data_IF_702048823821
#
_entry.id   IF_702048823821
#
_cell.length_a   1.000
_cell.length_b   1.000
_cell.length_c   1.000
_cell.angle_alpha   90.00
_cell.angle_beta   90.00
_cell.angle_gamma   90.00
#
_symmetry.space_group_name_H-M   'P 1'
#
loop_
_entity.id
_entity.type
_entity.pdbx_description
1 polymer ?
#
# COMPACT_ATOMS: atom_id res chain seq x y z
N UNK A 1 -5.67 -12.17 -22.63
CA UNK A 1 -4.58 -12.60 -21.51
C UNK A 1 -5.51 -13.46 -20.38
N UNK A 2 -4.60 -14.43 -20.58
CA UNK A 2 -5.30 -15.59 -19.13
C UNK A 2 -5.41 -14.46 -17.85
N UNK A 3 -6.34 -14.70 -16.88
CA UNK A 3 -6.48 -14.17 -15.71
C UNK A 3 -5.71 -14.76 -14.54
N UNK A 4 -4.67 -13.63 -13.96
CA UNK A 4 -3.69 -14.46 -13.01
C UNK A 4 -4.46 -15.16 -11.48
N UNK A 5 -5.93 -14.99 -10.98
CA UNK A 5 -6.70 -15.01 -10.55
C UNK A 5 -7.54 -16.44 -10.84
N UNK A 6 -8.13 -17.42 -10.59
CA UNK A 6 -8.77 -18.18 -10.88
C UNK A 6 -10.33 -18.06 -10.59
N UNK A 7 -10.66 -17.06 -9.62
CA UNK A 7 -11.54 -16.87 -9.16
C UNK A 7 -11.60 -15.28 -7.89
N UNK A 8 -12.91 -14.86 -8.51
CA UNK A 8 -13.45 -13.34 -7.77
C UNK A 8 -13.73 -13.29 -6.07
N UNK A 9 -13.52 -14.53 -5.58
CA UNK A 9 -13.57 -14.77 -4.41
C UNK A 9 -12.63 -15.28 -3.92
N UNK A 10 -10.67 -15.29 -4.39
CA UNK A 10 -9.75 -15.89 -3.75
C UNK A 10 -8.79 -15.13 -4.55
N UNK A 11 -8.45 -14.32 -3.46
CA UNK A 11 -7.21 -13.52 -3.35
C UNK A 11 -5.89 -14.05 -3.26
N UNK A 12 -5.03 -13.78 -3.44
CA UNK A 12 -3.01 -14.14 -3.50
C UNK A 12 -2.82 -13.07 -2.74
N UNK A 13 -1.75 -13.89 -1.73
CA UNK A 13 -0.75 -13.31 -1.20
C UNK A 13 -0.03 -12.20 -1.70
N UNK A 14 0.27 -10.82 -0.93
CA UNK A 14 1.16 -10.05 -2.20
C UNK A 14 2.56 -10.85 -1.58
N UNK A 15 3.05 -11.34 -0.96
CA UNK A 15 4.40 -12.16 -0.80
C UNK A 15 4.89 -13.52 -1.75
N UNK A 16 3.78 -13.25 -2.56
CA UNK A 16 3.83 -15.10 -3.39
C UNK A 16 3.75 -14.11 -4.75
N UNK A 17 3.09 -13.11 -5.19
CA UNK A 17 3.04 -12.27 -6.27
C UNK A 17 4.03 -11.39 -7.09
N UNK A 18 4.38 -10.39 -5.82
CA UNK A 18 5.36 -8.92 -6.07
C UNK A 18 6.63 -9.74 -6.66
N UNK A 19 7.63 -9.32 -7.47
CA UNK A 19 8.63 -9.77 -8.15
C UNK A 19 9.50 -8.21 -8.33
N UNK A 20 8.67 -6.89 -7.95
CA UNK A 20 9.24 -5.72 -8.42
C UNK A 20 9.98 -5.91 -7.08
N UNK A 21 11.08 -5.45 -6.94
CA UNK A 21 12.50 -5.12 -6.13
C UNK A 21 11.83 -3.91 -4.94
N UNK A 22 10.90 -3.16 -5.53
CA UNK A 22 11.04 -1.59 -4.87
C UNK A 22 9.82 -1.30 -4.60
N UNK A 23 8.83 -3.13 -4.16
CA UNK A 23 7.54 -3.19 -3.97
C UNK A 23 7.98 -3.76 -2.48
N UNK A 24 7.72 -3.30 -0.78
CA UNK A 24 8.05 -4.13 -0.43
C UNK A 24 6.59 -4.49 0.68
N UNK A 25 6.71 -5.58 0.69
CA UNK A 25 5.23 -6.30 1.38
C UNK A 25 5.41 -6.83 2.94
N UNK A 26 4.23 -6.51 3.81
CA UNK A 26 4.40 -7.14 4.97
C UNK A 26 2.92 -8.41 4.93
N UNK A 27 3.59 -9.25 6.22
CA UNK A 27 2.64 -10.30 5.99
C UNK A 27 1.26 -10.64 6.16
N UNK A 28 0.71 -11.31 5.73
CA UNK A 28 -0.95 -11.70 5.06
C UNK A 28 -1.48 -10.44 4.32
N UNK A 29 -1.22 -9.64 4.04
CA UNK A 29 -1.65 -8.67 2.86
C UNK A 29 -1.48 -9.24 1.56
N UNK A 30 -2.91 -9.10 0.85
CA UNK A 30 -3.40 -9.71 -0.19
C UNK A 30 -3.97 -9.09 -1.21
N UNK A 31 -4.07 -9.30 -2.03
CA UNK A 31 -4.27 -9.11 -3.53
C UNK A 31 -5.47 -9.09 -3.74
N UNK A 32 -6.94 -9.43 -4.50
CA UNK A 32 -8.17 -10.06 -5.00
C UNK A 32 -7.95 -8.96 -6.78
N UNK A 33 -7.24 -10.14 -7.67
CA UNK A 33 -7.44 -9.00 -8.59
C UNK A 33 -8.25 -9.23 -9.61
N UNK A 34 -8.91 -10.33 -9.59
CA UNK A 34 -9.62 -11.18 -10.78
C UNK A 34 -10.30 -10.21 -11.46
N UNK A 35 -10.97 -9.14 -11.45
CA UNK A 35 -11.98 -8.32 -12.35
C UNK A 35 -10.85 -7.03 -13.24
N UNK A 36 -9.49 -7.40 -12.91
CA UNK A 36 -8.08 -6.90 -14.27
C UNK A 36 -7.47 -7.75 -14.15
N UNK A 37 -7.23 -9.17 -14.11
CA UNK A 37 -6.61 -10.63 -14.80
C UNK A 37 -4.96 -10.16 -14.35
N UNK A 38 -4.48 -8.82 -14.03
CA UNK A 38 -3.17 -8.84 -13.71
C UNK A 38 -2.49 -8.88 -12.09
N UNK A 39 -1.40 -9.07 -11.87
CA UNK A 39 -0.86 -9.48 -10.54
C UNK A 39 -0.79 -8.11 -9.89
N UNK A 40 -0.45 -8.06 -8.92
CA UNK A 40 -0.01 -7.05 -7.95
C UNK A 40 0.94 -6.09 -8.92
N UNK A 41 1.80 -6.33 -9.02
CA UNK A 41 3.07 -5.82 -9.93
C UNK A 41 2.66 -4.63 -10.92
N UNK A 42 1.69 -4.52 -11.25
CA UNK A 42 0.76 -3.74 -12.36
C UNK A 42 0.12 -2.92 -11.89
N UNK A 43 -0.35 -2.89 -10.48
CA UNK A 43 -1.07 -1.68 -9.80
C UNK A 43 0.40 -0.93 -9.17
N UNK A 44 1.32 -1.18 -9.44
CA UNK A 44 2.10 -0.10 -8.99
C UNK A 44 2.71 0.59 -10.58
N UNK A 45 1.86 1.10 -11.35
CA UNK A 45 2.13 1.91 -12.26
C UNK A 45 3.51 3.29 -12.55
N UNK A 46 4.34 3.08 -13.24
CA UNK A 46 5.64 3.55 -13.29
C UNK A 46 6.97 3.08 -12.31
N UNK A 47 6.80 2.14 -11.80
CA UNK A 47 7.75 1.69 -10.36
C UNK A 47 8.95 0.82 -11.43
N UNK A 48 9.91 1.11 -11.99
CA UNK A 48 11.28 0.75 -12.09
C UNK A 48 11.72 -0.52 -11.75
N UNK A 49 11.72 -1.39 -11.82
CA UNK A 49 12.36 -2.91 -10.91
C UNK A 49 14.20 -2.35 -11.21
N UNK A 50 14.49 -2.19 -12.03
CA UNK A 50 16.13 -2.48 -12.55
C UNK A 50 16.40 -0.62 -11.90
N UNK A 51 16.11 -0.22 -10.83
CA UNK A 51 16.76 1.28 -10.15
C UNK A 51 16.19 1.14 -9.07
N UNK A 52 17.30 1.58 -8.21
CA UNK A 52 17.55 1.64 -6.66
C UNK A 52 17.12 2.72 -6.36
N UNK A 53 17.24 3.76 -6.89
CA UNK A 53 17.28 5.46 -7.08
C UNK A 53 15.71 6.24 -7.05
N UNK A 54 14.84 5.58 -6.92
CA UNK A 54 13.46 5.73 -7.44
C UNK A 54 12.88 5.55 -6.26
N UNK A 55 11.90 6.11 -6.09
CA UNK A 55 10.63 5.71 -4.75
C UNK A 55 10.09 4.52 -4.88
N UNK A 56 9.76 3.98 -3.73
CA UNK A 56 9.39 2.82 -3.44
C UNK A 56 8.01 2.79 -3.09
N UNK A 57 7.23 1.45 -3.18
CA UNK A 57 5.92 1.14 -2.79
C UNK A 57 6.11 0.56 -1.04
N UNK A 58 5.77 0.75 -0.78
CA UNK A 58 5.59 -0.21 1.06
C UNK A 58 4.65 -0.53 1.76
N UNK A 59 3.95 -1.53 1.63
CA UNK A 59 2.84 -2.22 2.15
C UNK A 59 2.88 -2.56 3.38
N UNK A 60 2.21 -2.40 4.74
CA UNK A 60 2.67 -3.13 5.97
C UNK A 60 1.28 -4.41 5.59
N UNK A 61 1.68 -5.04 6.90
CA UNK A 61 0.91 -6.44 7.11
C UNK A 61 -0.64 -6.22 7.19
N UNK A 62 -1.25 -6.97 6.74
CA UNK A 62 -2.70 -7.10 7.15
C UNK A 62 -3.60 -6.39 6.37
N UNK A 63 -3.11 -5.83 5.40
CA UNK A 63 -3.46 -5.08 3.91
C UNK A 63 -4.62 -5.91 3.32
N UNK A 64 -6.18 -5.57 2.83
CA UNK A 64 -6.74 -6.20 1.82
C UNK A 64 -6.93 -5.08 0.45
N UNK A 65 -6.52 -5.50 -0.31
CA UNK A 65 -6.69 -4.74 -1.56
C UNK A 65 -7.20 -5.19 -2.89
N UNK A 66 -8.37 -4.07 -3.22
CA UNK A 66 -9.11 -4.66 -3.74
C UNK A 66 -8.95 -4.32 -5.43
N UNK A 67 -9.62 -5.41 -6.18
CA UNK A 67 -9.39 -5.42 -7.74
C UNK A 67 -9.10 -3.98 -8.57
N UNK A 68 -7.94 -4.09 -9.34
CA UNK A 68 -7.76 -2.63 -9.79
C UNK A 68 -7.18 -1.40 -8.96
N UNK A 69 -6.61 -2.07 -7.75
CA UNK A 69 -5.93 -0.79 -7.09
C UNK A 69 -4.69 -0.32 -8.27
N UNK A 70 -4.86 0.93 -8.27
CA UNK A 70 -3.30 1.86 -8.20
C UNK A 70 -2.99 2.71 -7.76
N UNK A 71 -1.61 2.71 -7.34
CA UNK A 71 -0.41 2.96 -6.78
C UNK A 71 0.24 3.96 -8.09
N UNK A 72 0.10 5.23 -8.30
CA UNK A 72 1.21 5.64 -9.30
C UNK A 72 2.09 6.39 -8.77
N UNK A 73 3.56 5.95 -9.23
CA UNK A 73 4.59 5.88 -8.81
C UNK A 73 5.70 6.85 -9.98
N UNK A 74 6.84 7.27 -9.74
CA UNK A 74 7.85 8.18 -10.65
C UNK A 74 7.40 9.27 -10.37
N UNK A 75 7.03 9.97 -9.07
CA UNK A 75 6.99 11.23 -8.74
C UNK A 75 6.16 11.95 -9.89
N UNK A 76 7.19 13.62 -10.45
CA UNK A 76 6.28 13.81 -11.09
C UNK A 76 6.60 13.65 -12.52
N UNK A 77 7.05 12.38 -13.01
CA UNK A 77 6.89 11.73 -14.40
C UNK A 77 8.21 12.73 -15.33
N UNK A 78 8.90 13.67 -14.59
CA UNK A 78 9.28 14.74 -15.65
C UNK A 78 8.32 15.93 -15.80
N UNK A 79 7.31 16.34 -15.98
CA UNK A 79 5.96 17.23 -15.61
C UNK A 79 6.51 18.69 -14.71
N UNK A 80 7.33 19.22 -15.13
CA UNK A 80 7.49 20.70 -14.01
C UNK A 80 6.46 21.45 -14.03
N UNK A 81 5.64 21.44 -12.83
CA UNK A 81 4.72 22.90 -12.72
C UNK A 81 4.75 24.17 -12.80
N UNK A 82 6.46 24.56 -12.33
CA UNK A 82 6.53 25.44 -11.77
C UNK A 82 7.52 26.21 -13.34
N UNK A 83 7.74 25.32 -14.54
CA UNK A 83 8.05 25.69 -15.90
C UNK A 83 7.10 26.39 -16.64
N UNK A 84 7.47 27.23 -17.67
CA UNK A 84 6.53 27.87 -18.58
C UNK A 84 5.30 26.60 -19.25
N UNK A 85 6.41 25.31 -19.80
CA UNK A 85 5.58 24.57 -20.17
C UNK A 85 5.57 23.30 -19.33
N UNK A 86 4.57 22.46 -18.96
CA UNK A 86 4.57 20.77 -17.98
C UNK A 86 4.98 20.02 -19.10
N UNK A 87 5.46 19.96 -20.58
CA UNK A 87 5.85 18.98 -21.37
C UNK A 87 7.28 18.87 -21.12
N UNK A 88 7.31 17.23 -21.21
CA UNK A 88 8.98 16.39 -20.90
C UNK A 88 9.60 16.42 -21.99
N UNK A 89 9.78 17.89 -22.87
CA UNK A 89 10.63 18.05 -23.66
C UNK A 89 12.00 17.04 -23.48
N UNK A 90 12.99 16.75 -22.78
CA UNK A 90 14.04 15.89 -21.89
C UNK A 90 13.79 14.63 -22.28
N UNK A 91 12.39 13.93 -22.31
CA UNK A 91 12.17 12.62 -22.62
C UNK A 91 11.87 12.14 -24.61
N UNK A 92 11.58 13.01 -25.09
CA UNK A 92 10.92 12.83 -26.42
C UNK A 92 12.05 12.78 -27.71
N UNK A 93 13.54 12.85 -27.09
CA UNK A 93 14.05 12.12 -27.82
C UNK A 93 14.42 12.60 -29.33
N UNK A 94 14.22 13.85 -29.27
CA UNK A 94 14.15 15.32 -30.18
C UNK A 94 15.49 16.24 -30.69
N UNK A 95 16.08 15.90 -31.65
CA UNK A 95 17.22 16.51 -31.45
C UNK A 95 16.64 18.20 -31.21
N UNK A 96 15.77 19.05 -31.44
CA UNK A 96 15.34 20.27 -31.50
C UNK A 96 14.94 20.83 -29.97
N UNK A 97 15.38 19.42 -29.16
CA UNK A 97 14.91 19.59 -28.26
C UNK A 97 16.27 19.54 -27.03
N UNK A 98 17.72 19.35 -27.73
CA UNK A 98 18.77 18.80 -27.20
C UNK A 98 19.09 19.89 -25.78
N UNK A 99 18.73 20.79 -25.81
CA UNK A 99 18.92 21.65 -24.35
C UNK A 99 18.34 21.82 -23.15
N UNK A 100 17.01 20.77 -23.65
CA UNK A 100 16.03 20.69 -22.93
C UNK A 100 16.27 19.83 -21.29
N UNK A 101 15.63 20.66 -20.17
CA UNK A 101 16.21 19.87 -18.67
C UNK A 101 15.75 19.09 -18.03
N UNK A 102 15.76 18.30 -17.40
CA UNK A 102 15.41 17.27 -16.89
C UNK A 102 14.70 17.57 -15.90
N UNK A 103 13.49 17.43 -15.74
CA UNK A 103 12.57 17.90 -14.77
C UNK A 103 11.91 17.29 -14.03
N UNK A 104 12.27 16.18 -14.23
CA UNK A 104 12.33 14.98 -12.98
C UNK A 104 12.67 14.88 -11.90
N UNK A 105 11.67 14.69 -10.63
CA UNK A 105 11.58 15.05 -9.47
C UNK A 105 11.02 13.95 -8.33
N UNK A 106 11.06 13.47 -7.90
CA UNK A 106 10.47 12.07 -6.88
C UNK A 106 9.55 12.81 -5.80
N UNK A 107 8.91 12.07 -5.71
CA UNK A 107 7.65 12.48 -4.69
C UNK A 107 7.66 11.83 -2.94
N UNK A 108 8.75 11.37 -3.11
CA UNK A 108 8.92 10.07 -1.95
C UNK A 108 8.34 8.95 -1.83
N UNK A 109 8.59 7.77 -0.87
CA UNK A 109 8.18 6.72 -1.17
C UNK A 109 6.49 6.60 -0.65
N UNK A 110 5.89 5.93 -1.11
CA UNK A 110 4.31 5.66 -1.37
C UNK A 110 4.49 4.38 0.24
N UNK A 111 4.13 5.23 1.63
CA UNK A 111 3.82 4.35 2.47
C UNK A 111 2.92 3.91 2.83
N UNK A 112 1.72 2.55 2.31
CA UNK A 112 0.82 2.00 3.24
C UNK A 112 0.85 1.47 4.12
N UNK A 113 0.38 1.91 5.14
CA UNK A 113 0.94 1.37 7.07
C UNK A 113 0.17 -0.25 7.00
N UNK A 114 -0.15 -0.96 8.35
CA UNK A 114 -0.48 -2.08 8.52
C UNK A 114 -1.97 -1.73 8.42
N UNK A 115 -2.78 -2.71 8.44
CA UNK A 115 -4.51 -2.50 8.44
C UNK A 115 -4.78 -1.15 7.62
N UNK A 116 -3.84 -0.94 6.86
CA UNK A 116 -4.04 0.77 6.13
C UNK A 116 -3.95 1.90 7.01
N UNK A 117 -2.99 3.22 6.73
CA UNK A 117 -2.90 4.57 7.22
C UNK A 117 -4.13 4.25 8.77
N UNK A 118 -3.18 4.43 10.22
CA UNK A 118 -3.99 4.22 10.89
C UNK A 118 -5.69 4.26 11.51
N UNK A 119 -6.66 2.96 11.08
CA UNK A 119 -7.63 2.83 10.94
C UNK A 119 -8.48 4.00 9.90
N UNK A 120 -7.65 4.30 8.73
CA UNK A 120 -8.79 5.44 7.81
C UNK A 120 -8.90 4.83 6.90
N UNK A 121 -10.18 5.31 6.02
CA UNK A 121 -11.16 4.74 5.44
C UNK A 121 -10.87 5.07 4.37
N UNK A 122 -9.90 4.52 2.91
CA UNK A 122 -9.57 5.51 1.79
C UNK A 122 -10.32 4.88 0.48
N UNK A 123 -10.75 5.41 -0.19
CA UNK A 123 -11.46 5.17 -1.67
C UNK A 123 -11.46 6.17 -2.56
N UNK A 124 -12.46 5.59 -3.93
CA UNK A 124 -11.96 6.49 -5.29
C UNK A 124 -10.94 6.46 -5.59
N UNK A 125 -11.40 6.97 -6.75
CA UNK A 125 -9.93 7.09 -7.89
C UNK A 125 -9.82 8.65 -8.26
N UNK A 126 -8.83 9.54 -7.60
CA UNK A 126 -7.57 9.08 -6.95
C UNK A 126 -8.38 8.73 -5.69
N UNK A 127 -7.60 7.99 -4.78
CA UNK A 127 -7.93 7.94 -3.39
C UNK A 127 -7.96 8.77 -2.54
N UNK A 128 -9.49 9.01 -1.64
CA UNK A 128 -9.33 9.71 -1.14
C UNK A 128 -9.50 9.26 0.74
N UNK A 129 -8.91 10.09 1.76
CA UNK A 129 -9.53 10.11 3.05
C UNK A 129 -11.28 9.92 2.68
N UNK A 130 -11.57 8.88 3.73
CA UNK A 130 -13.29 9.17 3.86
C UNK A 130 -13.58 9.53 4.95
N UNK A 131 -13.09 8.48 6.22
CA UNK A 131 -13.14 8.74 7.21
C UNK A 131 -12.09 7.92 8.40
N UNK A 132 -12.12 7.61 9.28
CA UNK A 132 -11.24 6.77 10.30
C UNK A 132 -12.48 5.48 10.61
N UNK A 133 -11.99 4.58 11.20
CA UNK A 133 -13.12 3.58 11.40
C UNK A 133 -13.63 3.87 12.99
N UNK A 134 -12.51 4.36 13.49
CA UNK A 134 -12.78 4.43 15.31
C UNK A 134 -12.35 5.87 15.95
N UNK A 135 -12.64 6.15 17.09
CA UNK A 135 -12.34 7.39 17.38
C UNK A 135 -10.60 7.46 17.66
N UNK A 136 -10.07 8.91 17.96
CA UNK A 136 -8.40 9.00 17.82
C UNK A 136 -7.75 8.28 19.20
N UNK A 137 -9.08 8.16 20.08
CA UNK A 137 -8.63 7.52 21.30
C UNK A 137 -8.49 5.93 21.10
N UNK A 138 -9.31 5.32 20.84
CA UNK A 138 -9.12 4.00 20.03
C UNK A 138 -8.31 3.69 19.04
N UNK A 139 -7.80 4.92 18.08
CA UNK A 139 -6.49 4.22 17.33
C UNK A 139 -5.60 4.16 18.19
N UNK A 140 -5.32 5.31 19.11
CA UNK A 140 -4.12 5.62 19.79
C UNK A 140 -3.55 3.87 20.53
N UNK A 141 -5.42 3.61 21.52
CA UNK A 141 -4.98 2.19 21.85
C UNK A 141 -4.58 1.36 21.23
N UNK A 142 -5.01 0.94 19.94
CA UNK A 142 -4.83 0.28 18.43
C UNK A 142 -3.11 0.03 18.18
N UNK A 143 -2.92 1.71 18.10
CA UNK A 143 -1.64 1.45 17.84
C UNK A 143 -0.54 1.32 18.77
N UNK A 144 -0.85 1.21 20.28
CA UNK A 144 -0.20 1.53 21.55
C UNK A 144 -0.01 -0.35 21.12
N UNK A 145 -0.84 -0.76 21.33
CA UNK A 145 -1.60 -2.96 20.84
C UNK A 145 -0.38 -3.21 20.05
N UNK A 146 -0.35 -3.08 18.89
CA UNK A 146 0.32 -3.33 17.77
C UNK A 146 0.26 -4.96 17.48
N UNK A 147 -1.13 -5.02 17.52
CA UNK A 147 -1.72 -6.61 17.44
C UNK A 147 -0.95 -6.89 15.98
N UNK A 148 0.03 -6.59 14.87
CA UNK A 148 0.08 -7.35 13.79
C UNK A 148 1.57 -7.74 13.80
N UNK A 149 1.88 -7.29 15.27
CA UNK A 149 3.80 -8.27 15.91
C UNK A 149 3.57 -8.96 16.38
N UNK A 150 1.82 -9.49 17.25
CA UNK A 150 2.20 -10.93 17.80
C UNK A 150 2.29 -11.97 17.26
N UNK A 151 2.60 -12.98 18.13
CA UNK A 151 2.65 -14.56 17.85
C UNK A 151 1.00 -15.03 17.63
N UNK A 152 1.40 -15.88 16.52
CA UNK A 152 0.16 -17.18 16.11
C UNK A 152 -0.60 -17.04 16.92
N UNK A 153 0.21 -17.67 18.32
CA UNK A 153 0.04 -18.24 19.91
C UNK A 153 -0.98 -17.17 20.43
N UNK A 154 -0.98 -15.56 20.48
CA UNK A 154 -1.07 -14.70 20.71
C UNK A 154 -2.42 -14.66 20.27
N UNK A 155 -2.37 -14.06 19.02
CA UNK A 155 -3.18 -13.76 18.01
C UNK A 155 -4.59 -14.92 17.75
N UNK A 156 -4.36 -16.18 17.88
CA UNK A 156 -5.33 -17.33 18.12
C UNK A 156 -5.83 -17.47 19.44
N UNK A 157 -5.62 -16.56 20.71
CA UNK A 157 -6.16 -16.81 21.90
C UNK A 157 -7.06 -15.19 22.24
N UNK A 158 -6.56 -14.16 21.48
CA UNK A 158 -7.34 -13.12 21.04
C UNK A 158 -8.48 -13.06 19.22
N UNK A 159 -8.48 -14.04 19.19
CA UNK A 159 -9.61 -13.95 17.85
C UNK A 159 -11.10 -14.12 17.95
N UNK A 160 -11.27 -14.03 18.96
CA UNK A 160 -12.77 -13.60 19.27
C UNK A 160 -13.08 -11.94 19.60
N UNK A 161 -11.80 -11.40 19.52
CA UNK A 161 -11.91 -10.03 20.51
C UNK A 161 -11.39 -9.40 18.52
N UNK A 162 -10.59 -10.14 17.95
CA UNK A 162 -10.44 -9.65 16.73
C UNK A 162 -11.55 -9.55 15.83
N UNK A 163 -12.56 -10.33 16.16
CA UNK A 163 -13.93 -10.66 15.21
C UNK A 163 -14.85 -9.60 16.34
N UNK A 164 -14.16 -8.59 16.74
CA UNK A 164 -15.58 -7.96 17.65
C UNK A 164 -15.03 -5.94 17.35
N UNK A 165 -15.85 -5.49 17.66
CA UNK A 165 -15.92 -4.22 18.10
C UNK A 165 -14.85 -3.44 19.86
N UNK A 166 -14.63 -4.88 20.38
CA UNK A 166 -14.38 -4.38 21.58
C UNK A 166 -13.35 -4.26 21.79
N UNK A 167 -12.49 -2.89 21.58
CA UNK A 167 -10.80 -2.64 21.71
C UNK A 167 -10.97 -2.80 22.96
N UNK A 168 -11.33 -1.89 24.21
CA UNK A 168 -10.82 -2.29 25.78
C UNK A 168 -10.87 -3.69 25.77
N UNK A 169 -11.63 -4.82 25.32
CA UNK A 169 -11.52 -5.60 25.71
C UNK A 169 -10.09 -5.94 24.93
N UNK A 170 -9.33 -5.94 23.41
CA UNK A 170 -8.31 -6.95 23.11
C UNK A 170 -7.29 -5.64 23.89
N UNK A 171 -7.16 -4.47 24.41
CA UNK A 171 -6.22 -4.19 25.31
C UNK A 171 -6.17 -4.73 26.59
N UNK A 172 -7.41 -5.11 27.42
CA UNK A 172 -7.04 -5.34 28.21
C UNK A 172 -6.57 -7.13 28.73
N UNK A 173 -7.14 -8.14 27.23
CA UNK A 173 -6.16 -8.88 27.07
C UNK A 173 -4.23 -8.96 26.57
N UNK A 174 -4.05 -7.96 25.49
CA UNK A 174 -2.67 -7.23 25.45
C UNK A 174 -1.46 -7.63 27.30
N UNK A 175 -2.58 -6.11 27.90
CA UNK A 175 -1.93 -6.05 28.82
C UNK A 175 -2.00 -7.59 29.75
N UNK A 176 -2.72 -8.19 29.81
CA UNK A 176 -2.87 -9.55 30.88
C UNK A 176 -2.16 -10.92 29.78
N UNK A 177 -2.15 -10.94 28.93
CA UNK A 177 -1.54 -12.15 27.96
C UNK A 177 -0.15 -11.87 27.42
N UNK A 178 -0.10 -10.90 26.84
CA UNK A 178 0.85 -10.01 25.50
C UNK A 178 2.43 -10.08 25.89
N UNK A 179 2.10 -8.98 27.13
CA UNK A 179 2.97 -8.13 27.66
C UNK A 179 3.76 -9.04 29.06
N UNK A 180 2.93 -9.85 29.41
CA UNK A 180 3.80 -10.73 30.73
C UNK A 180 4.18 -11.91 30.12
#
# INVERSE_FOLDING_TARGET
>A
MNNYFESPFVGKSLKEQVTNPNIIVGEHSYYSGYYHNHSFDDCARYLLPDRTDVDKLIIGSYCSIGSGAVFMMAGHQGHQPQWISTFPFFYQGNENFADAKDGFQRAGDTVIGNDVEPYSIVGSNPAKHIRYRFTEQKIAILLEIQWWTWTEEQLKGAMPLMCSEDIDGLHRYWQNQVLE
#
